data_IF_058999033109
#
_entry.id   IF_058999033109
#
_cell.length_a   1.000
_cell.length_b   1.000
_cell.length_c   1.000
_cell.angle_alpha   90.00
_cell.angle_beta   90.00
_cell.angle_gamma   90.00
#
_symmetry.space_group_name_H-M   'P 1'
#
loop_
_entity.id
_entity.type
_entity.pdbx_description
1 polymer ?
#
# COMPACT_ATOMS: atom_id res chain seq x y z
N UNK A 1 -25.33 -20.91 9.08
CA UNK A 1 -25.98 -19.95 8.12
C UNK A 1 -25.65 -18.42 7.85
N UNK A 2 -25.70 -17.62 9.12
CA UNK A 2 -24.98 -16.39 8.68
C UNK A 2 -23.68 -15.91 8.81
N UNK A 3 -22.92 -16.98 9.48
CA UNK A 3 -21.42 -17.08 9.80
C UNK A 3 -20.59 -17.56 8.33
N UNK A 4 -21.15 -18.40 7.77
CA UNK A 4 -21.00 -18.78 6.10
C UNK A 4 -20.84 -17.79 5.57
N UNK A 5 -22.23 -17.01 5.25
CA UNK A 5 -22.43 -16.25 3.89
C UNK A 5 -21.71 -14.91 3.91
N UNK A 6 -21.00 -14.75 5.59
CA UNK A 6 -19.64 -13.61 5.73
C UNK A 6 -18.24 -14.03 5.27
N UNK A 7 -17.84 -15.64 5.43
CA UNK A 7 -16.97 -15.79 5.30
C UNK A 7 -16.46 -15.89 3.65
N UNK A 8 -17.46 -16.73 2.81
CA UNK A 8 -17.89 -16.74 1.68
C UNK A 8 -17.43 -15.60 0.78
N UNK A 9 -18.12 -14.17 1.58
CA UNK A 9 -17.67 -12.82 0.95
C UNK A 9 -16.52 -12.34 0.49
N UNK A 10 -15.85 -13.10 1.77
CA UNK A 10 -14.31 -12.65 2.18
C UNK A 10 -13.55 -13.10 1.45
N UNK A 11 -13.35 -14.36 1.07
CA UNK A 11 -12.76 -14.82 -0.02
C UNK A 11 -13.01 -14.50 -1.50
N UNK A 12 -14.29 -14.99 -1.87
CA UNK A 12 -14.64 -13.71 -2.66
C UNK A 12 -14.13 -12.59 -3.07
N UNK A 13 -13.89 -11.36 -2.16
CA UNK A 13 -12.77 -10.55 -2.22
C UNK A 13 -11.92 -10.63 -2.18
N UNK A 14 -11.05 -11.28 -1.80
CA UNK A 14 -10.00 -11.50 -1.83
C UNK A 14 -9.79 -11.91 -3.01
N UNK A 15 -10.45 -12.99 -4.07
CA UNK A 15 -10.22 -13.62 -5.55
C UNK A 15 -10.85 -12.45 -6.48
N UNK A 16 -11.65 -11.66 -6.47
CA UNK A 16 -11.71 -10.49 -7.59
C UNK A 16 -10.40 -9.40 -7.39
N UNK A 17 -9.96 -9.03 -6.04
CA UNK A 17 -8.79 -8.37 -5.56
C UNK A 17 -7.58 -8.67 -6.71
N UNK A 18 -7.21 -10.14 -6.59
CA UNK A 18 -6.26 -10.66 -7.12
C UNK A 18 -6.51 -11.18 -8.96
N UNK A 19 -8.00 -11.31 -8.95
CA UNK A 19 -8.36 -10.63 -10.11
C UNK A 19 -7.63 -9.81 -11.02
N UNK A 20 -8.16 -8.32 -10.34
CA UNK A 20 -7.97 -7.24 -11.07
C UNK A 20 -6.64 -6.58 -10.99
N UNK A 21 -5.87 -6.81 -10.18
CA UNK A 21 -4.89 -7.01 -10.18
C UNK A 21 -3.86 -7.46 -11.40
N UNK A 22 -4.23 -9.14 -11.57
CA UNK A 22 -3.47 -9.74 -12.95
C UNK A 22 -4.30 -9.18 -14.26
N UNK A 23 -5.16 -7.90 -14.37
CA UNK A 23 -5.64 -7.42 -15.07
C UNK A 23 -5.25 -6.45 -15.27
N UNK A 24 -4.40 -5.76 -14.70
CA UNK A 24 -3.50 -4.23 -14.63
C UNK A 24 -4.83 -3.21 -14.39
N UNK A 25 -5.86 -3.70 -13.46
CA UNK A 25 -6.74 -2.66 -13.78
C UNK A 25 -6.18 -1.80 -12.47
N UNK A 26 -5.38 -1.97 -11.38
CA UNK A 26 -4.95 -1.07 -10.71
C UNK A 26 -3.95 0.00 -11.31
N UNK A 27 -4.49 0.46 -12.24
CA UNK A 27 -3.62 2.35 -12.93
C UNK A 27 -3.85 3.08 -11.39
N UNK A 28 -2.53 3.91 -11.22
CA UNK A 28 -2.58 5.15 -10.66
C UNK A 28 -2.39 6.24 -11.06
N UNK A 29 -3.25 7.58 -11.08
CA UNK A 29 -3.20 8.50 -11.28
C UNK A 29 -1.75 9.38 -10.87
N UNK A 30 -1.34 9.05 -10.03
CA UNK A 30 0.31 9.42 -9.85
C UNK A 30 1.22 9.22 -11.00
N UNK A 31 1.25 7.77 -11.45
CA UNK A 31 1.99 7.87 -12.52
C UNK A 31 2.09 8.68 -14.04
N UNK A 32 0.59 9.36 -14.43
CA UNK A 32 0.61 10.01 -15.33
C UNK A 32 0.76 11.36 -15.14
N UNK A 33 0.36 11.73 -13.53
CA UNK A 33 0.00 13.26 -13.12
C UNK A 33 1.24 13.68 -12.56
N UNK A 34 1.90 12.77 -11.94
CA UNK A 34 3.18 13.49 -11.54
C UNK A 34 4.28 13.44 -11.80
N UNK A 35 5.21 14.40 -11.74
CA UNK A 35 6.78 14.13 -12.29
C UNK A 35 7.91 14.88 -10.70
N UNK A 36 8.64 13.60 -10.36
CA UNK A 36 9.86 13.78 -9.60
C UNK A 36 10.76 14.71 -10.48
N UNK A 37 11.36 15.64 -9.34
CA UNK A 37 12.05 16.51 -10.60
C UNK A 37 13.80 15.95 -10.03
N UNK A 38 14.77 15.11 -10.80
CA UNK A 38 15.66 14.29 -10.16
C UNK A 38 16.87 15.64 -9.62
N UNK A 39 17.72 15.56 -8.70
CA UNK A 39 18.63 16.49 -8.07
C UNK A 39 20.25 15.76 -8.74
N UNK A 40 20.72 16.10 -9.43
CA UNK A 40 21.39 15.60 -9.97
C UNK A 40 22.99 15.49 -8.88
N UNK A 41 22.92 16.44 -8.22
CA UNK A 41 24.27 16.83 -7.03
C UNK A 41 23.96 16.86 -5.67
N UNK A 42 22.64 15.80 -4.78
CA UNK A 42 22.51 15.38 -3.86
C UNK A 42 23.37 16.21 -2.79
N UNK A 43 23.31 16.80 -1.94
CA UNK A 43 23.98 17.54 -0.90
C UNK A 43 24.31 16.25 0.38
N UNK A 44 23.26 15.07 0.33
CA UNK A 44 23.28 14.19 1.30
C UNK A 44 23.71 13.04 0.86
N UNK A 45 24.45 11.75 1.60
CA UNK A 45 24.63 10.89 1.12
C UNK A 45 23.52 10.15 1.74
N UNK A 46 23.30 8.59 1.02
CA UNK A 46 22.29 7.88 0.86
C UNK A 46 21.93 7.19 2.76
N UNK A 47 23.42 6.93 2.92
CA UNK A 47 23.32 6.60 4.46
C UNK A 47 22.35 7.80 5.32
N UNK A 48 22.32 9.00 4.83
CA UNK A 48 21.83 10.05 5.86
C UNK A 48 20.28 10.11 5.60
N UNK A 49 19.66 9.27 4.75
CA UNK A 49 18.16 9.17 4.29
C UNK A 49 17.80 8.67 5.64
N UNK A 50 16.71 9.57 6.53
CA UNK A 50 15.74 8.59 7.41
C UNK A 50 14.38 8.86 6.54
N UNK A 51 13.94 7.26 6.71
CA UNK A 51 12.67 7.00 6.50
C UNK A 51 11.41 6.71 7.49
N UNK A 52 12.17 7.32 8.72
CA UNK A 52 11.16 6.96 10.04
C UNK A 52 10.13 8.04 9.95
N UNK A 53 9.36 8.49 11.21
CA UNK A 53 8.31 9.13 10.83
C UNK A 53 7.56 9.18 12.68
N UNK A 54 7.09 10.24 13.10
CA UNK A 54 6.13 10.07 14.10
C UNK A 54 4.92 10.20 13.73
N UNK A 55 3.75 9.06 13.72
CA UNK A 55 2.28 8.92 13.27
C UNK A 55 1.38 8.74 14.54
N UNK A 56 0.01 9.57 15.16
CA UNK A 56 -0.04 8.96 16.50
C UNK A 56 0.18 8.70 17.61
N UNK A 57 1.75 9.39 17.52
CA UNK A 57 2.17 9.21 19.26
C UNK A 57 2.72 8.26 19.08
N UNK A 58 3.43 7.39 17.75
CA UNK A 58 4.22 6.38 17.68
C UNK A 58 5.02 6.41 16.99
N UNK A 59 6.41 6.43 16.68
CA UNK A 59 7.41 6.04 16.02
C UNK A 59 7.59 5.00 14.75
N UNK A 60 7.37 5.30 13.80
CA UNK A 60 7.54 4.14 12.93
C UNK A 60 8.26 4.04 11.92
N UNK A 61 9.88 3.33 11.49
CA UNK A 61 10.85 3.48 10.73
C UNK A 61 10.33 3.11 9.07
N UNK A 62 9.75 3.25 8.59
CA UNK A 62 8.83 3.65 7.59
C UNK A 62 8.13 4.29 7.22
N UNK A 63 7.54 4.85 6.03
CA UNK A 63 6.57 5.83 5.66
C UNK A 63 5.38 4.84 4.88
N UNK A 64 4.97 3.86 5.42
CA UNK A 64 4.26 2.64 5.05
C UNK A 64 3.65 1.71 5.55
N UNK A 65 2.89 1.01 5.48
CA UNK A 65 2.27 0.25 6.13
C UNK A 65 1.11 -0.65 5.47
N UNK A 66 1.07 -2.09 5.80
CA UNK A 66 0.05 -3.20 5.43
C UNK A 66 -1.39 -3.03 5.59
N UNK A 67 -2.15 -2.19 4.70
CA UNK A 67 -3.35 -1.55 5.20
C UNK A 67 -4.41 -3.21 5.32
N UNK A 68 -5.85 -2.69 5.69
CA UNK A 68 -6.48 -3.63 6.44
C UNK A 68 -6.73 -4.90 5.07
N UNK A 69 -6.83 -6.09 5.05
CA UNK A 69 -7.61 -6.43 3.69
C UNK A 69 -8.45 -8.00 4.27
N UNK A 70 -8.10 -8.78 4.96
CA UNK A 70 -9.18 -9.64 5.16
C UNK A 70 -8.88 -9.70 7.09
N UNK A 71 -9.82 -11.08 7.42
CA UNK A 71 -9.50 -11.37 8.58
C UNK A 71 -11.02 -12.15 8.58
N UNK A 72 -11.09 -13.22 9.16
CA UNK A 72 -12.27 -13.74 9.92
C UNK A 72 -13.36 -14.63 8.55
N UNK A 73 -12.70 -15.38 7.84
CA UNK A 73 -13.09 -16.50 7.22
C UNK A 73 -11.97 -17.70 7.26
#
# INVERSE_FOLDING_TARGET
MSKEIHSHRKDEHLSLALKYWKEGRNHSEFSSALRLVPNGLPEISTEEVDLSLTLFGHQFEFPFYIEAMTGGS
#
